data_IF_689601091186
#
_entry.id   IF_689601091186
#
_cell.length_a   1.000
_cell.length_b   1.000
_cell.length_c   1.000
_cell.angle_alpha   90.00
_cell.angle_beta   90.00
_cell.angle_gamma   90.00
#
_symmetry.space_group_name_H-M   'P 1'
#
loop_
_entity.id
_entity.type
_entity.pdbx_description
1 polymer ?
#
# COMPACT_ATOMS: atom_id res chain seq x y z
N UNK A 1 -9.61 25.52 42.72
CA UNK A 1 -8.83 24.45 42.04
C UNK A 1 -9.04 22.65 42.06
N UNK A 2 -10.11 22.86 42.27
CA UNK A 2 -10.34 21.03 41.93
C UNK A 2 -11.25 21.09 40.33
N UNK A 3 -11.50 21.71 39.89
CA UNK A 3 -12.33 22.04 38.43
C UNK A 3 -11.09 21.23 37.34
N UNK A 4 -10.00 22.30 37.60
CA UNK A 4 -8.72 22.48 36.83
C UNK A 4 -8.42 21.20 36.73
N UNK A 5 -8.12 20.38 37.87
CA UNK A 5 -7.61 18.98 37.63
C UNK A 5 -8.17 18.53 36.62
N UNK A 6 -9.90 17.99 36.95
CA UNK A 6 -10.61 17.50 36.43
C UNK A 6 -10.69 17.95 34.42
N UNK A 7 -10.43 19.22 34.16
CA UNK A 7 -10.09 19.96 32.93
C UNK A 7 -8.63 19.27 32.07
N UNK A 8 -7.94 19.05 32.92
CA UNK A 8 -6.59 18.59 32.52
C UNK A 8 -6.92 17.18 31.65
N UNK A 9 -7.71 16.82 32.80
CA UNK A 9 -7.79 15.04 32.58
C UNK A 9 -8.62 15.02 31.65
N UNK A 10 -9.51 16.40 31.39
CA UNK A 10 -10.56 15.53 29.97
C UNK A 10 -9.46 16.24 28.56
N UNK A 11 -8.28 16.30 28.31
CA UNK A 11 -7.65 17.69 27.00
C UNK A 11 -6.63 15.98 26.72
N UNK A 12 -6.78 15.65 27.33
CA UNK A 12 -5.55 14.23 26.94
C UNK A 12 -6.00 13.17 26.13
N UNK A 13 -7.35 13.05 26.17
CA UNK A 13 -8.06 11.79 25.17
C UNK A 13 -8.58 12.23 24.20
N UNK A 14 -8.29 13.16 23.41
CA UNK A 14 -8.76 13.38 22.27
C UNK A 14 -7.75 13.57 21.04
N UNK A 15 -6.26 12.78 20.98
CA UNK A 15 -5.48 13.07 20.32
C UNK A 15 -5.78 10.67 20.01
N UNK A 16 -6.45 10.87 19.17
CA UNK A 16 -6.50 9.61 18.10
C UNK A 16 -6.18 10.15 16.73
N UNK A 17 -4.66 10.03 16.53
CA UNK A 17 -4.15 10.47 15.65
C UNK A 17 -4.75 9.68 14.05
N UNK A 18 -5.69 10.31 13.46
CA UNK A 18 -5.91 10.04 11.85
C UNK A 18 -4.14 9.30 11.25
N UNK A 19 -3.91 8.00 11.31
CA UNK A 19 -2.96 7.61 10.40
C UNK A 19 -3.13 7.72 9.06
N UNK A 20 -2.99 8.66 8.39
CA UNK A 20 -3.20 8.65 7.06
C UNK A 20 -2.45 7.66 6.38
N UNK A 21 -2.81 6.71 5.55
CA UNK A 21 -3.00 5.79 5.01
C UNK A 21 -2.35 6.38 4.04
N UNK A 22 -1.38 7.33 3.40
CA UNK A 22 -0.50 7.57 2.66
C UNK A 22 -0.03 6.36 2.48
N UNK A 23 -0.29 5.25 1.97
CA UNK A 23 0.32 3.72 1.48
C UNK A 23 1.71 4.39 0.70
N UNK A 24 3.06 4.15 1.07
CA UNK A 24 4.37 4.86 1.36
C UNK A 24 4.60 4.56 -0.23
N UNK A 25 4.01 3.50 -0.97
CA UNK A 25 4.32 2.70 -2.48
C UNK A 25 4.40 0.97 -1.80
N UNK A 26 4.50 0.43 -2.48
CA UNK A 26 4.39 -1.68 -1.89
C UNK A 26 4.70 -1.64 -0.93
N UNK A 27 3.96 -2.62 -0.10
CA UNK A 27 4.48 -3.55 1.04
C UNK A 27 5.31 -4.51 0.91
N UNK A 28 6.06 -4.90 1.87
CA UNK A 28 7.27 -5.74 2.14
C UNK A 28 6.44 -7.44 1.40
N UNK A 29 5.32 -7.52 1.40
CA UNK A 29 4.35 -7.91 0.99
C UNK A 29 3.97 -8.30 -0.38
N UNK A 30 3.30 -7.26 -0.86
CA UNK A 30 3.24 -6.98 -2.04
C UNK A 30 4.34 -7.10 -3.08
N UNK A 31 5.55 -6.70 -2.59
CA UNK A 31 6.73 -7.12 -3.30
C UNK A 31 7.20 -8.67 -3.57
N UNK A 32 6.74 -9.42 -2.89
CA UNK A 32 6.94 -10.49 -2.61
C UNK A 32 5.73 -11.55 -3.35
N UNK A 33 4.93 -11.11 -3.71
CA UNK A 33 3.51 -11.77 -4.36
C UNK A 33 3.41 -11.27 -5.95
N UNK A 34 2.21 -11.69 -6.47
CA UNK A 34 1.80 -11.39 -7.96
C UNK A 34 1.40 -10.26 -7.68
N UNK A 35 1.54 -9.06 -9.04
CA UNK A 35 2.51 -10.01 -10.25
C UNK A 35 3.92 -9.63 -10.57
N UNK A 36 4.83 -9.23 -8.71
CA UNK A 36 6.11 -9.12 -9.18
C UNK A 36 6.54 -10.28 -9.07
N UNK A 37 6.00 -11.66 -8.49
CA UNK A 37 6.53 -12.75 -8.35
C UNK A 37 6.09 -13.61 -9.48
N UNK A 38 6.53 -14.44 -10.19
CA UNK A 38 5.69 -15.53 -11.02
C UNK A 38 5.16 -16.69 -10.48
N UNK A 39 4.05 -16.93 -10.73
CA UNK A 39 3.60 -17.52 -10.40
C UNK A 39 3.33 -19.04 -11.17
N UNK A 40 3.91 -20.33 -9.97
CA UNK A 40 4.01 -21.67 -10.79
C UNK A 40 2.85 -22.71 -11.34
N UNK A 41 1.51 -21.72 -11.17
CA UNK A 41 0.07 -21.99 -10.96
C UNK A 41 -0.40 -21.04 -11.68
N UNK A 42 -2.31 -21.12 -12.10
CA UNK A 42 -2.95 -20.48 -12.91
C UNK A 42 -2.93 -19.29 -11.67
N UNK A 43 -3.66 -17.85 -12.46
CA UNK A 43 -3.77 -16.82 -11.84
C UNK A 43 -4.94 -16.99 -11.28
N UNK A 44 -5.07 -17.07 -9.35
CA UNK A 44 -6.12 -17.01 -9.09
C UNK A 44 -7.15 -15.63 -9.12
N UNK A 45 -8.54 -15.24 -9.09
CA UNK A 45 -9.52 -14.38 -9.44
C UNK A 45 -8.99 -13.42 -8.43
N UNK A 46 -8.40 -13.76 -6.89
CA UNK A 46 -8.02 -12.96 -5.63
C UNK A 46 -6.61 -12.38 -6.53
N UNK A 47 -5.50 -13.00 -6.97
CA UNK A 47 -4.69 -12.11 -7.12
C UNK A 47 -4.75 -11.17 -8.75
N UNK A 48 -5.66 -11.89 -9.33
CA UNK A 48 -5.79 -10.82 -10.67
C UNK A 48 -6.53 -9.65 -9.78
N UNK A 49 -7.16 -9.63 -8.69
CA UNK A 49 -7.75 -8.48 -8.24
C UNK A 49 -6.98 -7.74 -7.18
N UNK A 50 -5.94 -8.13 -6.86
CA UNK A 50 -4.53 -7.32 -6.72
C UNK A 50 -4.13 -7.06 -7.17
N UNK A 51 -3.82 -7.29 -8.86
CA UNK A 51 -2.98 -6.96 -9.33
C UNK A 51 -3.71 -5.51 -10.05
N UNK A 52 -5.36 -5.41 -10.12
CA UNK A 52 -6.13 -5.01 -10.76
C UNK A 52 -5.96 -3.31 -9.50
N UNK A 53 -5.89 -3.77 -8.52
CA UNK A 53 -5.58 -2.47 -7.16
C UNK A 53 -4.74 -2.20 -6.99
N UNK A 54 -3.28 -2.63 -7.66
CA UNK A 54 -2.43 -2.23 -7.78
C UNK A 54 -1.85 -1.36 -8.84
N UNK A 55 -2.66 -1.25 -10.19
CA UNK A 55 -2.84 -0.72 -11.41
C UNK A 55 -3.61 0.62 -10.54
N UNK A 56 -4.67 0.37 -10.35
CA UNK A 56 -5.74 1.25 -9.76
C UNK A 56 -4.98 2.29 -9.02
N UNK A 57 -3.84 2.19 -7.96
CA UNK A 57 -3.16 2.59 -6.79
C UNK A 57 -2.12 3.65 -7.43
N UNK A 58 -1.86 3.52 -9.40
CA UNK A 58 -1.20 4.23 -9.81
C UNK A 58 -1.61 5.12 -10.74
N UNK A 59 -3.21 4.78 -10.79
CA UNK A 59 -3.59 5.77 -12.00
C UNK A 59 -4.34 5.36 -12.64
N UNK A 60 -4.52 3.92 -13.09
CA UNK A 60 -5.69 3.23 -14.25
C UNK A 60 -6.30 2.79 -13.98
N UNK A 61 -7.76 3.47 -15.03
CA UNK A 61 -9.21 3.64 -14.67
C UNK A 61 -9.87 1.99 -15.34
N UNK A 62 -10.08 0.91 -15.07
CA UNK A 62 -10.69 0.08 -15.59
C UNK A 62 -12.12 0.48 -16.07
N UNK A 63 -12.37 1.54 -15.56
CA UNK A 63 -13.77 1.89 -16.09
C UNK A 63 -13.86 2.63 -17.12
N UNK A 64 -13.15 3.26 -17.50
CA UNK A 64 -12.69 4.11 -18.38
C UNK A 64 -13.21 3.51 -20.67
N UNK A 65 -13.74 4.38 -20.64
CA UNK A 65 -14.54 4.26 -21.96
C UNK A 65 -12.82 4.53 -22.89
N UNK A 66 -11.89 3.92 -22.80
CA UNK A 66 -10.42 4.16 -23.53
C UNK A 66 -10.56 4.02 -25.04
N UNK A 67 -10.41 4.64 -25.72
CA UNK A 67 -10.41 4.35 -27.30
C UNK A 67 -8.55 4.22 -27.61
N UNK A 68 -7.84 3.90 -26.66
CA UNK A 68 -6.60 4.06 -27.34
C UNK A 68 -6.43 2.65 -26.37
N UNK A 69 -7.10 1.79 -25.74
CA UNK A 69 -6.30 0.57 -24.78
C UNK A 69 -5.52 -0.30 -25.72
N UNK A 70 -4.13 -0.64 -25.38
CA UNK A 70 -3.99 -0.74 -24.26
C UNK A 70 -3.01 0.43 -23.31
N UNK A 71 -3.20 1.88 -24.21
CA UNK A 71 -2.02 2.98 -23.62
C UNK A 71 -1.92 3.27 -22.39
N UNK A 72 -3.04 3.15 -21.62
CA UNK A 72 -3.19 3.84 -20.27
C UNK A 72 -2.60 2.88 -19.13
N UNK A 73 -3.24 1.31 -19.68
CA UNK A 73 -3.03 -0.06 -18.64
C UNK A 73 -1.27 0.28 -19.14
N UNK A 74 -0.45 0.22 -20.09
CA UNK A 74 1.15 0.12 -20.58
C UNK A 74 1.76 0.99 -19.11
N UNK A 75 1.16 2.49 -19.38
CA UNK A 75 1.78 4.04 -18.47
C UNK A 75 1.47 3.31 -17.01
N UNK A 76 0.35 2.35 -16.61
CA UNK A 76 0.01 2.04 -15.17
C UNK A 76 1.08 1.26 -15.00
N UNK A 77 1.12 0.38 -15.73
CA UNK A 77 2.48 -1.04 -15.21
C UNK A 77 4.01 -0.13 -15.30
N UNK A 78 4.34 0.66 -15.83
CA UNK A 78 5.72 1.19 -16.06
C UNK A 78 5.28 2.27 -14.71
N UNK A 79 4.80 2.75 -14.15
CA UNK A 79 4.62 3.55 -12.95
C UNK A 79 4.65 2.20 -11.70
N UNK A 80 4.07 0.82 -11.93
CA UNK A 80 4.20 0.32 -10.58
C UNK A 80 5.14 -0.11 -10.74
N UNK A 81 5.95 -0.51 -12.25
CA UNK A 81 7.09 -1.28 -12.46
C UNK A 81 8.24 -0.85 -11.55
N UNK A 82 7.93 1.55 -11.25
CA UNK A 82 9.10 1.93 -10.96
C UNK A 82 8.83 2.35 -9.46
N UNK A 83 7.84 1.88 -8.50
CA UNK A 83 7.23 1.87 -7.04
C UNK A 83 7.93 0.62 -6.87
N UNK A 84 7.79 -0.38 -7.77
CA UNK A 84 8.47 -1.87 -7.02
C UNK A 84 9.87 -1.79 -7.27
N UNK A 85 10.31 -1.16 -8.12
CA UNK A 85 12.12 -0.87 -8.18
C UNK A 85 12.22 0.14 -6.89
N UNK A 86 11.86 1.22 -6.39
CA UNK A 86 11.93 2.11 -5.21
C UNK A 86 11.61 1.32 -4.06
N UNK A 87 10.48 0.37 -3.80
CA UNK A 87 10.16 -0.34 -2.61
C UNK A 87 10.71 -1.78 -2.66
N UNK A 88 10.81 -2.55 -3.26
CA UNK A 88 11.20 -3.56 -3.22
C UNK A 88 12.54 -4.34 -3.73
N UNK A 89 13.50 -2.99 -4.24
CA UNK A 89 14.80 -3.80 -4.82
C UNK A 89 15.94 -2.84 -4.11
N UNK A 90 15.37 -1.49 -3.46
CA UNK A 90 16.03 -0.87 -2.30
C UNK A 90 16.23 -1.60 -0.58
N UNK A 91 14.81 -1.76 -0.59
CA UNK A 91 14.52 -2.30 1.07
C UNK A 91 15.05 -3.86 1.23
N UNK A 92 15.50 -4.60 0.19
CA UNK A 92 16.16 -5.75 0.40
C UNK A 92 17.61 -5.77 1.01
N UNK A 93 18.07 -4.67 1.70
CA UNK A 93 19.09 -4.75 2.44
C UNK A 93 18.62 -4.37 4.31
N UNK A 94 17.43 -4.43 4.52
CA UNK A 94 17.38 -3.77 5.82
C UNK A 94 16.02 -4.95 6.70
N UNK A 95 16.57 -5.90 7.15
CA UNK A 95 15.81 -6.79 8.55
C UNK A 95 15.27 -5.40 9.18
N UNK A 96 14.19 -5.27 8.92
CA UNK A 96 13.44 -5.11 10.18
C UNK A 96 12.95 -5.95 11.49
N UNK A 97 13.82 -6.25 12.29
CA UNK A 97 13.93 -6.24 13.21
C UNK A 97 12.69 -5.36 14.07
N UNK A 98 11.80 -6.10 14.38
CA UNK A 98 10.94 -5.13 15.62
C UNK A 98 9.64 -4.47 15.00
N UNK A 99 8.97 -5.39 15.12
CA UNK A 99 7.58 -5.30 16.70
C UNK A 99 6.85 -6.08 17.29
N UNK A 100 7.59 -7.15 17.55
CA UNK A 100 7.32 -7.82 18.88
C UNK A 100 7.26 -6.75 20.50
N UNK A 101 5.76 -6.48 20.56
CA UNK A 101 5.27 -6.07 21.83
C UNK A 101 3.96 -6.60 22.57
N UNK A 102 4.48 -7.43 23.31
CA UNK A 102 3.45 -8.13 24.46
C UNK A 102 3.91 -8.34 25.39
N UNK A 103 3.82 -8.02 27.03
CA UNK A 103 3.17 -8.75 27.74
C UNK A 103 1.62 -8.08 28.20
#
# INVERSE_FOLDING_TARGET
>A
MKHFEKAIAAAVLLTVSAASWASPGLTPQQCNDYPFTRLKTEVTHKQLMNELSELEAVGYDPSANDNYYPSDLMAAQKKLNAEYRRDCTASNGVPTAQYSATP
#
